data_IF_880732443870
#
_entry.id   IF_880732443870
#
_cell.length_a   1.000
_cell.length_b   1.000
_cell.length_c   1.000
_cell.angle_alpha   90.00
_cell.angle_beta   90.00
_cell.angle_gamma   90.00
#
_symmetry.space_group_name_H-M   'P 1'
#
loop_
_entity.id
_entity.type
_entity.pdbx_description
1 polymer ?
#
# COMPACT_ATOMS: atom_id res chain seq x y z
N UNK A 1 47.21 -23.10 -3.67
CA UNK A 1 46.51 -22.38 -2.51
C UNK A 1 45.36 -22.84 -2.50
N UNK A 2 44.96 -23.53 -1.25
CA UNK A 2 43.60 -23.82 -0.84
C UNK A 2 42.71 -22.09 -0.63
N UNK A 3 41.58 -22.32 -1.23
CA UNK A 3 40.30 -21.23 -1.22
C UNK A 3 39.84 -21.26 0.52
N UNK A 4 40.28 -20.20 0.98
CA UNK A 4 39.79 -19.85 2.06
C UNK A 4 38.02 -19.83 2.11
N UNK A 5 36.56 -20.09 2.59
CA UNK A 5 35.93 -20.36 2.30
C UNK A 5 35.41 -18.91 3.17
N UNK A 6 34.02 -18.32 1.89
CA UNK A 6 33.80 -16.87 2.60
C UNK A 6 32.33 -17.31 2.77
N UNK A 7 32.32 -17.91 4.36
CA UNK A 7 30.31 -18.57 4.48
C UNK A 7 29.72 -17.34 5.37
N UNK A 8 28.45 -17.71 4.43
CA UNK A 8 27.45 -16.82 5.13
C UNK A 8 26.42 -18.17 5.37
N UNK A 9 25.35 -18.04 6.27
CA UNK A 9 24.13 -18.49 6.68
C UNK A 9 22.80 -18.02 5.83
N UNK A 10 22.39 -18.75 5.36
CA UNK A 10 20.94 -18.21 4.88
C UNK A 10 19.77 -19.68 6.12
N UNK A 11 18.93 -18.82 6.35
CA UNK A 11 18.00 -19.00 7.20
C UNK A 11 16.02 -18.80 6.39
N UNK A 12 15.70 -20.02 6.43
CA UNK A 12 14.64 -20.32 5.83
C UNK A 12 13.34 -20.69 6.59
N UNK A 13 11.97 -20.31 6.98
CA UNK A 13 10.68 -20.97 7.16
C UNK A 13 10.05 -20.62 6.22
N UNK A 14 9.66 -21.92 5.48
CA UNK A 14 8.27 -21.68 4.46
C UNK A 14 6.94 -20.82 5.07
N UNK A 15 6.73 -21.12 6.24
CA UNK A 15 5.00 -20.77 6.18
C UNK A 15 5.30 -19.20 6.48
N UNK A 16 6.47 -18.82 7.10
CA UNK A 16 6.43 -17.29 7.36
C UNK A 16 6.66 -16.35 6.32
N UNK A 17 5.73 -15.60 6.36
CA UNK A 17 5.50 -14.16 5.29
C UNK A 17 6.65 -13.57 4.79
N UNK A 18 7.78 -13.66 5.95
CA UNK A 18 9.70 -13.05 5.34
C UNK A 18 10.41 -14.73 5.45
N UNK A 19 10.08 -15.48 4.30
CA UNK A 19 10.31 -16.40 4.60
C UNK A 19 12.03 -16.81 4.50
N UNK A 20 12.60 -15.94 3.64
CA UNK A 20 14.08 -16.26 3.18
C UNK A 20 15.01 -15.18 4.12
N UNK A 21 15.89 -15.05 4.82
CA UNK A 21 16.75 -14.04 5.45
C UNK A 21 18.44 -14.90 5.58
N UNK A 22 19.35 -13.74 5.47
CA UNK A 22 20.45 -14.28 5.29
C UNK A 22 21.67 -13.68 6.32
N UNK A 23 22.89 -13.88 6.33
CA UNK A 23 23.54 -12.85 7.46
C UNK A 23 24.74 -12.29 6.66
N UNK A 24 25.72 -11.72 7.41
CA UNK A 24 26.60 -11.37 6.32
C UNK A 24 27.82 -12.12 5.55
N UNK A 25 28.76 -12.27 4.71
CA UNK A 25 29.66 -12.99 4.32
C UNK A 25 30.94 -12.30 4.98
N UNK A 26 31.20 -13.86 5.47
CA UNK A 26 32.50 -13.33 6.56
C UNK A 26 33.71 -13.73 5.10
N UNK A 27 34.51 -12.89 4.75
CA UNK A 27 35.44 -13.34 3.89
C UNK A 27 36.45 -14.00 4.54
N UNK A 28 37.45 -15.06 3.80
CA UNK A 28 38.14 -16.07 4.06
C UNK A 28 38.03 -16.87 5.53
N UNK A 29 36.93 -16.44 6.46
CA UNK A 29 37.50 -16.94 7.59
C UNK A 29 36.25 -18.44 7.95
N UNK A 30 37.23 -19.15 8.29
CA UNK A 30 36.40 -20.49 8.54
C UNK A 30 36.00 -20.63 10.33
N UNK A 31 36.32 -20.14 11.30
CA UNK A 31 35.31 -19.57 11.98
C UNK A 31 34.57 -18.20 12.35
N UNK A 32 33.61 -18.03 11.60
CA UNK A 32 32.81 -16.53 11.42
C UNK A 32 31.91 -16.28 12.69
N UNK A 33 31.70 -15.66 13.18
CA UNK A 33 30.84 -15.08 14.19
C UNK A 33 29.92 -14.05 13.62
N UNK A 34 28.72 -14.16 13.25
CA UNK A 34 28.61 -13.22 12.63
C UNK A 34 27.43 -12.60 13.47
N UNK A 35 26.98 -13.17 14.72
CA UNK A 35 26.59 -12.06 15.80
C UNK A 35 24.66 -11.05 15.46
N UNK A 36 24.05 -11.96 14.25
CA UNK A 36 22.82 -11.17 13.72
C UNK A 36 21.60 -11.85 14.13
N UNK A 37 20.39 -10.92 14.21
CA UNK A 37 19.63 -11.27 14.55
C UNK A 37 18.14 -10.94 13.39
N UNK A 38 17.03 -12.61 13.20
CA UNK A 38 16.81 -12.48 12.35
C UNK A 38 15.15 -12.93 13.38
N UNK A 39 14.15 -12.13 12.49
CA UNK A 39 12.61 -12.21 12.97
C UNK A 39 12.22 -13.30 12.03
N UNK A 40 10.56 -13.93 12.47
CA UNK A 40 10.47 -14.95 11.32
C UNK A 40 8.66 -14.97 11.79
N UNK A 41 7.54 -14.69 11.57
CA UNK A 41 6.32 -15.01 11.85
C UNK A 41 5.96 -15.92 11.37
N UNK A 42 5.41 -16.90 12.74
CA UNK A 42 5.07 -18.17 12.71
C UNK A 42 3.67 -18.15 12.53
N UNK A 43 3.51 -19.15 11.83
CA UNK A 43 1.80 -19.67 11.99
C UNK A 43 1.25 -20.69 12.69
N UNK A 44 0.52 -21.08 13.93
CA UNK A 44 0.51 -21.47 14.89
C UNK A 44 -0.19 -22.66 14.43
N UNK A 45 -0.88 -22.66 13.10
CA UNK A 45 -2.14 -23.86 12.47
C UNK A 45 -0.69 -24.30 11.48
N UNK A 46 0.23 -24.03 11.50
CA UNK A 46 0.84 -25.04 10.09
C UNK A 46 2.08 -25.21 11.13
N UNK A 47 2.76 -26.13 10.60
CA UNK A 47 4.29 -26.93 10.93
C UNK A 47 5.18 -26.18 10.47
N UNK A 48 6.15 -25.32 11.62
CA UNK A 48 7.07 -24.57 11.59
C UNK A 48 8.59 -24.85 11.69
N UNK A 49 9.27 -25.09 10.43
CA UNK A 49 10.25 -25.59 10.67
C UNK A 49 11.28 -24.20 9.75
N UNK A 50 12.79 -24.05 10.93
CA UNK A 50 13.47 -23.55 10.79
C UNK A 50 14.87 -24.16 10.08
N UNK A 51 14.82 -23.84 8.42
CA UNK A 51 15.84 -24.10 7.50
C UNK A 51 17.06 -23.79 7.80
N UNK A 52 18.22 -24.23 7.53
CA UNK A 52 19.39 -23.69 8.29
C UNK A 52 20.29 -23.89 6.65
N UNK A 53 21.15 -23.31 5.95
CA UNK A 53 21.65 -23.64 4.75
C UNK A 53 23.05 -22.54 5.32
N UNK A 54 24.28 -22.98 5.37
CA UNK A 54 25.51 -22.72 4.92
C UNK A 54 25.96 -22.75 3.92
N UNK A 55 26.13 -21.69 3.13
CA UNK A 55 27.06 -21.11 2.23
C UNK A 55 28.25 -20.65 1.72
N UNK A 56 28.72 -20.73 0.59
CA UNK A 56 30.28 -20.63 0.62
C UNK A 56 29.85 -19.46 -0.69
N UNK A 57 30.43 -18.29 -0.46
CA UNK A 57 30.54 -16.97 -1.82
C UNK A 57 31.87 -17.08 -2.80
N UNK A 58 31.41 -17.73 -3.70
CA UNK A 58 32.42 -18.14 -4.60
C UNK A 58 32.22 -17.44 -5.95
N UNK A 59 33.15 -16.89 -6.53
CA UNK A 59 32.82 -15.98 -7.82
C UNK A 59 31.98 -16.99 -8.81
N UNK A 60 31.19 -16.80 -8.91
CA UNK A 60 30.49 -17.65 -9.59
C UNK A 60 29.23 -17.83 -9.35
N UNK A 61 28.65 -19.01 -8.47
CA UNK A 61 27.28 -19.35 -7.73
C UNK A 61 27.69 -20.08 -7.00
N UNK A 62 27.42 -19.00 -5.54
CA UNK A 62 27.49 -19.88 -4.28
C UNK A 62 27.50 -21.25 -3.75
N UNK A 63 28.25 -21.97 -3.05
CA UNK A 63 28.44 -23.23 -2.76
C UNK A 63 27.45 -24.17 -2.11
N UNK A 64 26.74 -24.48 -1.76
CA UNK A 64 26.00 -24.71 -0.44
C UNK A 64 26.55 -25.73 0.14
N UNK A 65 26.86 -25.94 1.39
CA UNK A 65 28.41 -26.50 1.97
C UNK A 65 27.17 -27.36 2.80
N UNK A 66 25.92 -27.27 3.30
CA UNK A 66 25.07 -27.94 4.16
C UNK A 66 24.03 -27.51 4.44
N UNK A 67 22.98 -27.93 4.45
CA UNK A 67 21.54 -27.99 5.31
C UNK A 67 21.05 -28.27 6.28
N UNK A 68 20.36 -28.10 7.23
CA UNK A 68 19.59 -28.63 8.45
C UNK A 68 18.26 -28.09 8.84
N UNK A 69 17.68 -28.69 9.42
CA UNK A 69 16.27 -28.42 9.74
C UNK A 69 16.17 -28.36 11.16
N UNK A 70 15.56 -27.21 11.88
CA UNK A 70 15.21 -27.12 13.53
C UNK A 70 13.46 -26.87 13.48
N UNK A 71 13.31 -27.76 14.51
CA UNK A 71 11.14 -27.33 14.47
C UNK A 71 11.31 -26.53 15.52
N UNK A 72 10.46 -25.55 15.68
CA UNK A 72 9.98 -24.34 15.78
C UNK A 72 8.76 -24.78 16.72
N UNK A 73 8.08 -25.49 16.86
CA UNK A 73 6.65 -25.36 17.15
C UNK A 73 6.64 -25.93 19.32
N UNK A 74 7.41 -26.90 19.35
CA UNK A 74 7.97 -27.07 20.85
C UNK A 74 8.90 -26.57 21.43
N UNK A 75 9.30 -24.96 20.66
CA UNK A 75 10.20 -23.96 21.37
C UNK A 75 9.07 -23.36 22.86
N UNK A 76 9.88 -22.87 24.19
CA UNK A 76 9.28 -22.20 25.08
C UNK A 76 8.65 -20.82 24.56
N UNK A 77 8.06 -20.10 25.15
CA UNK A 77 7.66 -18.65 25.04
C UNK A 77 8.20 -18.04 25.87
N UNK A 78 9.04 -16.68 25.81
CA UNK A 78 9.52 -16.31 26.38
C UNK A 78 10.81 -16.74 27.10
N UNK A 79 11.34 -17.43 26.79
CA UNK A 79 12.37 -18.24 27.00
C UNK A 79 13.81 -18.42 26.00
N UNK A 80 14.76 -18.19 25.75
CA UNK A 80 16.02 -18.44 24.85
C UNK A 80 16.28 -19.88 25.31
N UNK A 81 16.30 -20.25 23.67
CA UNK A 81 16.74 -21.80 23.89
C UNK A 81 18.22 -21.97 22.98
N UNK A 82 18.97 -22.25 23.48
CA UNK A 82 20.37 -22.60 22.66
C UNK A 82 20.85 -24.02 21.87
N UNK A 83 20.63 -24.12 20.82
CA UNK A 83 20.74 -24.91 19.72
C UNK A 83 22.23 -25.09 19.04
N UNK A 84 23.28 -26.52 19.61
CA UNK A 84 23.94 -26.50 18.82
C UNK A 84 23.86 -27.23 17.47
N UNK A 85 24.04 -27.14 16.22
CA UNK A 85 23.03 -27.38 14.81
C UNK A 85 24.34 -28.25 14.07
N UNK A 86 24.43 -29.33 14.14
CA UNK A 86 25.43 -30.01 13.42
C UNK A 86 25.42 -30.35 11.47
N UNK A 87 26.51 -29.75 10.66
CA UNK A 87 26.41 -29.71 9.90
C UNK A 87 27.57 -30.92 9.18
N UNK A 88 27.12 -32.22 8.78
CA UNK A 88 27.70 -33.14 8.65
C UNK A 88 28.91 -33.57 9.62
N UNK A 89 30.23 -33.97 9.65
CA UNK A 89 31.05 -34.64 10.52
C UNK A 89 31.74 -33.62 11.11
N UNK A 90 31.85 -32.53 10.74
CA UNK A 90 32.47 -31.19 11.15
C UNK A 90 32.52 -29.81 11.40
N UNK A 91 31.31 -29.67 11.31
CA UNK A 91 30.68 -28.63 11.23
C UNK A 91 29.69 -27.90 12.27
N UNK A 92 30.09 -27.18 13.25
CA UNK A 92 28.96 -26.91 14.28
C UNK A 92 28.26 -25.50 13.93
N UNK A 93 27.32 -25.19 14.01
CA UNK A 93 26.56 -23.96 14.13
C UNK A 93 25.80 -23.64 14.66
N UNK A 94 26.16 -22.77 16.23
CA UNK A 94 25.54 -22.24 17.26
C UNK A 94 24.71 -21.29 17.29
N UNK A 95 23.44 -21.48 17.58
CA UNK A 95 21.95 -20.56 17.39
C UNK A 95 21.01 -20.47 18.96
N UNK A 96 20.09 -19.06 18.73
CA UNK A 96 20.16 -19.04 20.18
C UNK A 96 18.62 -18.52 19.28
N UNK A 97 17.38 -19.45 20.30
CA UNK A 97 15.88 -18.64 19.24
C UNK A 97 15.58 -18.97 20.58
N UNK A 98 14.10 -17.43 20.28
CA UNK A 98 13.60 -17.14 21.17
C UNK A 98 12.09 -16.44 20.51
N UNK A 99 11.29 -17.58 21.36
CA UNK A 99 9.63 -17.17 20.84
C UNK A 99 9.03 -15.91 21.91
N UNK A 100 8.33 -14.68 21.28
CA UNK A 100 7.46 -14.06 21.65
C UNK A 100 6.23 -14.03 21.28
N UNK A 101 4.98 -13.65 22.07
CA UNK A 101 4.21 -13.23 21.00
C UNK A 101 4.16 -11.67 20.95
N UNK A 102 3.91 -11.42 19.93
CA UNK A 102 3.48 -9.60 19.02
C UNK A 102 2.01 -8.83 19.45
N UNK A 103 2.56 -8.22 21.23
CA UNK A 103 1.07 -7.15 21.19
C UNK A 103 0.71 -6.16 20.27
N UNK A 104 1.42 -5.79 19.55
CA UNK A 104 1.34 -4.55 19.03
C UNK A 104 0.32 -4.25 17.85
N UNK A 105 -1.22 -3.68 17.99
CA UNK A 105 -1.93 -3.28 17.43
C UNK A 105 -1.87 -2.74 16.09
N UNK A 106 -1.70 -3.08 15.08
CA UNK A 106 -1.44 -2.10 13.66
C UNK A 106 -2.66 -2.27 13.05
N UNK A 107 -3.52 -2.85 12.63
CA UNK A 107 -4.76 -2.90 12.27
C UNK A 107 -6.01 -2.81 13.34
N UNK A 108 -6.77 -1.66 13.24
CA UNK A 108 -7.86 -1.34 14.47
C UNK A 108 -9.24 -2.25 13.14
N UNK A 109 -9.61 -2.85 14.36
CA UNK A 109 -10.88 -4.40 14.26
C UNK A 109 -11.64 -3.23 14.61
N UNK A 110 -12.73 -3.00 14.13
CA UNK A 110 -13.87 -2.48 14.21
C UNK A 110 -14.78 -1.51 13.26
N UNK A 111 -16.39 -1.61 13.42
CA UNK A 111 -17.22 -1.02 12.31
C UNK A 111 -17.46 0.06 12.71
N UNK A 112 -16.66 0.61 13.79
CA UNK A 112 -17.10 2.41 14.40
C UNK A 112 -16.19 3.28 13.55
N UNK A 113 -16.44 4.31 13.73
CA UNK A 113 -15.27 5.35 13.25
C UNK A 113 -13.71 5.56 14.15
N UNK A 114 -12.96 5.97 13.54
CA UNK A 114 -11.74 5.93 14.42
C UNK A 114 -11.77 7.37 15.57
N UNK A 115 -11.04 7.07 17.11
CA UNK A 115 -10.80 8.43 17.87
C UNK A 115 -10.39 9.55 17.11
N UNK A 116 -9.53 9.44 15.88
CA UNK A 116 -9.13 10.66 15.67
C UNK A 116 -10.34 11.66 14.31
N UNK A 117 -10.92 10.46 13.81
CA UNK A 117 -12.45 11.28 13.22
C UNK A 117 -13.36 11.51 14.49
N UNK A 118 -13.74 11.06 15.47
CA UNK A 118 -14.66 10.80 16.83
C UNK A 118 -13.97 12.77 16.97
N UNK A 119 -13.03 12.89 17.28
CA UNK A 119 -12.79 14.14 17.65
C UNK A 119 -12.74 14.99 17.11
N UNK A 120 -12.78 14.80 15.44
CA UNK A 120 -12.90 15.55 14.01
C UNK A 120 -14.03 16.10 14.35
N UNK A 121 -14.71 14.84 14.38
CA UNK A 121 -16.62 14.85 14.35
C UNK A 121 -17.11 16.32 15.90
N UNK A 122 -16.19 15.81 16.55
CA UNK A 122 -17.02 16.79 17.93
C UNK A 122 -16.55 18.28 17.40
N UNK A 123 -15.05 18.74 16.99
CA UNK A 123 -14.91 20.03 16.89
C UNK A 123 -15.69 20.82 15.66
N UNK A 124 -15.65 19.75 14.55
CA UNK A 124 -15.99 20.28 13.33
C UNK A 124 -17.88 20.33 13.48
N UNK A 125 -18.28 20.01 14.19
CA UNK A 125 -19.98 20.05 14.75
C UNK A 125 -20.16 21.69 15.15
N UNK A 126 -19.28 21.81 16.68
CA UNK A 126 -19.30 23.20 16.42
C UNK A 126 -19.10 24.31 15.61
N UNK A 127 -17.98 24.24 14.93
CA UNK A 127 -17.72 25.02 13.76
C UNK A 127 -19.03 25.35 12.41
N UNK A 128 -19.88 24.09 12.44
CA UNK A 128 -20.66 24.09 11.75
C UNK A 128 -22.18 24.86 12.35
N UNK A 129 -22.28 24.42 13.33
CA UNK A 129 -23.40 24.97 14.16
C UNK A 129 -23.23 26.67 14.20
N UNK A 130 -22.06 27.24 14.63
CA UNK A 130 -22.22 28.63 14.39
C UNK A 130 -21.91 29.51 13.20
N UNK A 131 -21.57 28.25 12.36
CA UNK A 131 -21.27 28.87 10.68
C UNK A 131 -23.11 28.75 9.72
N UNK A 132 -23.59 27.74 10.55
CA UNK A 132 -25.59 27.60 10.17
C UNK A 132 -26.12 28.94 10.99
N UNK A 133 -25.36 29.04 12.22
CA UNK A 133 -26.47 30.10 13.09
C UNK A 133 -26.19 31.20 12.47
N UNK A 134 -25.12 31.85 11.44
CA UNK A 134 -24.64 32.78 11.03
C UNK A 134 -25.73 32.74 9.32
N UNK A 135 -25.82 31.75 8.97
CA UNK A 135 -26.35 31.78 7.84
C UNK A 135 -27.79 31.85 7.59
N UNK A 136 -28.64 31.17 8.88
CA UNK A 136 -30.11 30.77 8.93
C UNK A 136 -30.71 32.04 9.51
N UNK A 137 -31.88 32.25 9.55
CA UNK A 137 -32.76 33.13 10.51
C UNK A 137 -33.27 32.38 12.01
N UNK A 138 -33.72 32.86 12.75
CA UNK A 138 -33.50 32.58 14.30
C UNK A 138 -34.69 31.38 14.11
N UNK A 139 -35.96 31.57 12.78
CA UNK A 139 -36.62 30.49 12.94
C UNK A 139 -36.11 28.70 12.32
N UNK A 140 -35.38 28.96 11.30
CA UNK A 140 -34.76 28.18 10.98
C UNK A 140 -33.30 27.57 10.85
N UNK A 141 -32.66 28.58 11.89
CA UNK A 141 -31.18 28.30 12.40
C UNK A 141 -31.45 26.80 13.35
N UNK A 142 -29.85 25.80 13.65
CA UNK A 142 -29.90 25.20 14.40
C UNK A 142 -29.86 25.86 15.77
N UNK A 143 -30.73 25.10 16.96
CA UNK A 143 -30.81 26.09 18.10
C UNK A 143 -29.64 24.99 19.17
N UNK A 144 -29.42 23.80 18.98
CA UNK A 144 -28.16 23.32 19.80
C UNK A 144 -27.27 22.80 18.53
N UNK A 145 -25.61 22.31 18.98
CA UNK A 145 -25.32 21.56 18.26
C UNK A 145 -25.44 20.58 17.82
N UNK A 146 -26.55 19.75 18.62
CA UNK A 146 -27.14 18.32 18.58
C UNK A 146 -27.61 18.25 17.17
N UNK A 147 -28.37 19.38 16.69
CA UNK A 147 -29.62 19.91 15.50
C UNK A 147 -28.79 20.19 14.48
N UNK A 148 -27.53 20.06 14.45
CA UNK A 148 -26.50 20.17 13.02
C UNK A 148 -26.96 19.02 12.30
N UNK A 149 -26.80 19.23 10.92
CA UNK A 149 -26.88 17.67 10.11
C UNK A 149 -25.46 17.48 9.51
N UNK A 150 -25.07 16.15 9.63
CA UNK A 150 -23.97 15.26 9.04
C UNK A 150 -24.28 15.99 7.35
N UNK A 151 -23.60 17.12 6.83
CA UNK A 151 -23.76 17.28 5.13
C UNK A 151 -22.07 16.55 4.13
N UNK A 152 -22.34 16.18 3.49
CA UNK A 152 -21.78 15.14 3.10
C UNK A 152 -21.34 15.85 1.20
N UNK A 153 -20.52 16.83 0.78
CA UNK A 153 -20.10 16.79 -0.67
C UNK A 153 -19.52 15.78 -1.55
N UNK A 154 -20.17 15.17 -2.33
CA UNK A 154 -19.67 13.98 -2.96
C UNK A 154 -19.47 14.41 -4.57
N UNK A 155 -18.18 13.79 -5.40
CA UNK A 155 -17.58 13.85 -6.49
C UNK A 155 -17.07 12.91 -6.96
N UNK A 156 -17.91 13.00 -8.30
CA UNK A 156 -17.45 11.26 -9.44
C UNK A 156 -16.60 11.64 -9.99
N UNK A 157 -16.42 10.58 -10.66
CA UNK A 157 -15.30 9.98 -11.49
C UNK A 157 -15.23 10.57 -12.76
N UNK A 158 -14.35 10.61 -13.48
CA UNK A 158 -14.41 11.47 -14.90
C UNK A 158 -12.95 12.21 -15.29
N UNK A 159 -11.57 11.57 -14.31
CA UNK A 159 -10.76 12.56 -15.29
C UNK A 159 -10.04 13.85 -14.89
N UNK A 160 -9.95 14.52 -15.91
CA UNK A 160 -9.75 16.52 -15.45
C UNK A 160 -11.47 16.99 -15.65
N UNK A 161 -12.59 16.62 -16.17
CA UNK A 161 -13.52 16.82 -16.42
C UNK A 161 -14.01 16.95 -15.02
N UNK A 162 -14.14 15.61 -14.38
CA UNK A 162 -14.87 15.47 -13.19
C UNK A 162 -13.53 16.52 -11.91
N UNK A 163 -12.64 16.89 -12.06
CA UNK A 163 -11.66 17.54 -11.48
C UNK A 163 -11.89 18.91 -11.78
N UNK A 164 -12.21 19.75 -12.73
CA UNK A 164 -12.69 20.97 -13.00
C UNK A 164 -14.23 21.21 -12.45
N UNK A 165 -15.14 20.00 -12.49
CA UNK A 165 -16.41 20.30 -12.19
C UNK A 165 -16.89 20.68 -10.88
N UNK A 166 -16.06 20.06 -10.20
CA UNK A 166 -15.96 19.50 -8.95
C UNK A 166 -15.51 21.23 -8.17
N UNK A 167 -13.94 21.56 -8.99
CA UNK A 167 -13.33 22.52 -8.30
C UNK A 167 -14.55 24.41 -9.07
N UNK A 168 -15.19 23.88 -9.74
CA UNK A 168 -16.27 25.51 -9.63
C UNK A 168 -17.60 24.96 -8.80
N UNK A 169 -17.66 23.76 -8.52
CA UNK A 169 -18.72 23.63 -7.96
C UNK A 169 -18.34 23.76 -6.35
N UNK A 170 -17.06 23.91 -5.86
CA UNK A 170 -16.43 24.22 -4.49
C UNK A 170 -16.45 25.45 -4.67
N UNK A 171 -15.96 26.48 -5.41
CA UNK A 171 -16.16 28.17 -5.70
C UNK A 171 -17.22 28.15 -5.58
N UNK A 172 -18.23 27.57 -5.84
CA UNK A 172 -20.08 28.31 -5.37
C UNK A 172 -20.50 28.03 -4.37
N UNK A 173 -20.24 26.55 -3.85
CA UNK A 173 -20.49 26.48 -2.40
C UNK A 173 -19.06 27.12 -1.26
N UNK A 174 -18.10 27.66 -1.52
CA UNK A 174 -17.54 28.80 -0.78
C UNK A 174 -18.04 30.21 -0.71
N UNK A 175 -18.91 30.69 -2.10
CA UNK A 175 -19.30 31.92 -2.05
C UNK A 175 -20.91 31.91 -1.02
N UNK A 176 -21.21 30.42 -1.28
CA UNK A 176 -22.88 30.67 -0.56
C UNK A 176 -22.20 30.28 0.99
N UNK A 177 -21.55 29.70 1.23
CA UNK A 177 -20.64 29.63 2.60
C UNK A 177 -21.35 27.88 3.07
N UNK A 178 -22.12 27.27 1.77
CA UNK A 178 -22.44 26.20 2.40
C UNK A 178 -20.95 25.33 2.67
N UNK A 179 -20.13 25.57 1.97
CA UNK A 179 -18.76 24.27 2.15
C UNK A 179 -18.29 24.38 3.48
N UNK A 180 -18.67 25.70 4.26
CA UNK A 180 -18.24 25.85 5.77
C UNK A 180 -19.00 25.07 7.01
N UNK A 181 -20.03 24.08 5.99
CA UNK A 181 -21.44 23.78 6.80
C UNK A 181 -20.66 21.80 6.20
N UNK A 182 -20.04 21.86 5.52
CA UNK A 182 -19.51 20.39 5.27
C UNK A 182 -19.07 20.02 6.52
N UNK A 183 -19.64 18.47 6.24
CA UNK A 183 -18.78 17.26 7.35
C UNK A 183 -17.91 16.79 6.65
N UNK A 184 -17.92 16.31 5.63
CA UNK A 184 -17.29 15.53 4.73
C UNK A 184 -16.98 16.14 3.24
N UNK A 185 -16.14 15.54 2.52
CA UNK A 185 -16.07 16.15 1.05
C UNK A 185 -15.04 14.47 0.64
N UNK A 186 -16.27 14.28 -0.16
CA UNK A 186 -15.61 12.32 -0.76
C UNK A 186 -15.50 13.14 -2.42
N UNK A 187 -14.51 11.71 -2.64
CA UNK A 187 -14.18 11.93 -4.24
C UNK A 187 -13.92 10.37 -4.61
N UNK A 188 -13.94 10.23 -5.94
CA UNK A 188 -13.14 8.80 -6.58
C UNK A 188 -12.53 9.93 -8.03
N UNK A 189 -11.50 9.25 -8.31
CA UNK A 189 -11.18 9.28 -9.65
C UNK A 189 -10.79 10.65 -9.94
N UNK A 190 -11.25 11.72 -10.84
CA UNK A 190 -11.16 12.66 -11.24
C UNK A 190 -11.25 13.23 -9.48
N UNK A 191 -12.45 13.30 -9.28
CA UNK A 191 -12.32 14.25 -7.89
C UNK A 191 -11.75 14.22 -6.95
N UNK A 192 -11.07 12.73 -6.63
CA UNK A 192 -9.61 12.88 -5.90
C UNK A 192 -8.86 13.68 -6.21
N UNK A 193 -8.28 14.27 -7.15
CA UNK A 193 -7.43 14.79 -7.65
C UNK A 193 -7.30 16.34 -7.17
N UNK A 194 -8.78 16.71 -7.23
CA UNK A 194 -9.24 17.71 -6.80
C UNK A 194 -8.78 18.16 -5.63
N UNK A 195 -9.62 16.95 -4.69
CA UNK A 195 -9.09 17.54 -3.65
C UNK A 195 -8.30 17.06 -2.68
N UNK A 196 -7.61 16.14 -3.28
CA UNK A 196 -5.65 15.91 -2.58
C UNK A 196 -5.05 17.30 -2.99
N UNK A 197 -5.55 18.14 -4.78
CA UNK A 197 -4.37 19.35 -4.64
C UNK A 197 -5.18 20.03 -4.01
N UNK A 198 -5.97 20.27 -3.49
CA UNK A 198 -6.23 21.41 -2.64
C UNK A 198 -6.03 21.47 -1.26
N UNK A 199 -6.17 19.69 -0.45
CA UNK A 199 -5.49 19.69 0.63
C UNK A 199 -4.09 20.06 0.95
N UNK A 200 -3.28 19.65 0.07
CA UNK A 200 -1.68 20.42 0.15
C UNK A 200 -1.87 21.74 0.16
N UNK A 201 -2.75 22.88 -0.55
CA UNK A 201 -2.17 23.81 -0.18
C UNK A 201 -1.76 24.72 0.64
N UNK A 202 -1.07 25.04 0.81
CA UNK A 202 -0.53 25.93 1.93
C UNK A 202 -1.34 26.66 3.28
N UNK A 203 -1.82 27.82 1.90
CA UNK A 203 -3.47 28.74 2.15
C UNK A 203 -4.76 28.40 2.60
N UNK A 204 -4.82 26.98 2.41
CA UNK A 204 -6.06 26.04 2.13
C UNK A 204 -6.12 25.57 3.78
N UNK A 205 -7.70 26.18 4.56
CA UNK A 205 -8.79 26.62 3.92
C UNK A 205 -8.83 28.23 4.26
N UNK A 206 -8.05 29.01 4.87
CA UNK A 206 -7.66 30.15 5.26
C UNK A 206 -8.12 31.08 4.47
N UNK A 207 -7.37 31.02 3.31
CA UNK A 207 -7.23 32.29 2.34
C UNK A 207 -6.90 32.02 1.15
N UNK A 208 -7.22 30.83 0.05
CA UNK A 208 -6.99 30.42 -0.85
C UNK A 208 -8.74 30.88 -1.65
N UNK A 209 -8.89 31.73 -2.49
CA UNK A 209 -10.13 32.58 -3.12
C UNK A 209 -10.25 31.65 -4.13
N UNK A 210 -11.74 31.48 -4.49
CA UNK A 210 -12.14 30.13 -5.89
C UNK A 210 -11.07 30.93 -7.37
N UNK A 211 -10.95 31.93 -6.95
CA UNK A 211 -10.23 32.72 -8.49
C UNK A 211 -8.73 31.88 -8.20
N UNK A 212 -8.03 32.04 -7.38
CA UNK A 212 -6.59 31.30 -7.32
C UNK A 212 -6.66 29.91 -7.72
N UNK A 213 -8.04 28.99 -6.70
CA UNK A 213 -7.49 27.49 -6.75
C UNK A 213 -8.09 27.12 -8.77
N UNK A 214 -9.10 27.60 -9.10
CA UNK A 214 -9.40 28.35 -10.69
C UNK A 214 -8.17 28.20 -11.06
N UNK A 215 -7.41 29.70 -11.14
CA UNK A 215 -6.20 29.49 -11.90
C UNK A 215 -5.47 28.66 -11.73
N UNK A 216 -5.10 28.44 -10.56
CA UNK A 216 -3.96 27.28 -10.30
C UNK A 216 -4.55 26.04 -11.24
N UNK A 217 -5.32 25.58 -10.70
CA UNK A 217 -5.56 23.95 -11.87
C UNK A 217 -6.14 24.14 -13.27
N UNK A 218 -6.42 25.25 -13.46
CA UNK A 218 -6.38 25.79 -15.51
C UNK A 218 -4.94 26.08 -15.93
N UNK A 219 -3.56 26.31 -14.73
CA UNK A 219 -2.47 26.43 -15.31
C UNK A 219 -2.03 24.59 -14.95
N UNK A 220 -2.16 24.01 -14.27
CA UNK A 220 -1.73 22.73 -14.19
C UNK A 220 -2.29 21.56 -14.77
N UNK A 221 -3.91 22.11 -15.53
CA UNK A 221 -5.11 20.77 -16.45
C UNK A 221 -4.25 21.34 -17.37
N UNK A 222 -3.86 22.43 -18.01
CA UNK A 222 -3.35 22.96 -19.31
C UNK A 222 -2.18 21.69 -19.69
N UNK A 223 -2.24 21.55 -18.95
CA UNK A 223 -0.23 20.93 -19.46
C UNK A 223 -0.86 19.03 -19.55
N UNK A 224 -0.39 18.67 -20.52
CA UNK A 224 -0.56 17.41 -21.24
C UNK A 224 0.00 16.65 -20.42
N UNK A 225 -0.78 15.41 -19.33
CA UNK A 225 -0.17 14.16 -18.92
C UNK A 225 0.76 13.53 -19.36
N UNK A 226 0.57 13.59 -20.61
CA UNK A 226 2.29 12.83 -21.52
C UNK A 226 3.13 13.44 -21.22
N UNK A 227 3.48 14.99 -21.34
CA UNK A 227 4.87 15.73 -21.43
C UNK A 227 5.40 15.11 -19.80
N UNK A 228 4.77 14.94 -19.09
CA UNK A 228 5.45 14.79 -17.97
C UNK A 228 6.37 13.41 -17.64
N UNK A 229 5.81 12.51 -18.35
CA UNK A 229 6.51 11.01 -18.36
C UNK A 229 8.11 11.19 -18.40
N UNK A 230 8.87 11.72 -17.58
CA UNK A 230 10.34 11.68 -17.74
C UNK A 230 11.04 10.32 -17.05
N UNK A 231 12.12 10.81 -18.00
CA UNK A 231 13.21 9.14 -18.10
C UNK A 231 13.62 9.06 -16.48
N UNK A 232 13.48 9.97 -15.79
CA UNK A 232 14.05 10.02 -14.03
C UNK A 232 13.46 9.16 -13.08
N UNK A 233 11.71 8.63 -13.38
CA UNK A 233 10.92 8.30 -12.94
C UNK A 233 11.11 6.48 -12.99
N UNK A 234 12.28 5.90 -13.79
CA UNK A 234 12.29 4.71 -14.09
C UNK A 234 13.35 4.72 -12.47
N UNK A 235 13.91 5.43 -12.50
CA UNK A 235 15.31 5.34 -11.13
C UNK A 235 13.94 5.36 -10.00
N UNK A 236 13.45 5.86 -9.15
CA UNK A 236 12.20 5.71 -8.57
C UNK A 236 11.90 4.75 -8.45
N UNK A 237 11.03 3.93 -9.55
CA UNK A 237 10.30 2.75 -9.81
C UNK A 237 11.27 1.72 -9.20
N UNK A 238 12.90 1.93 -10.10
CA UNK A 238 13.73 0.71 -9.42
C UNK A 238 13.69 0.55 -8.54
N UNK A 239 14.02 1.98 -7.10
CA UNK A 239 14.12 1.60 -5.86
C UNK A 239 12.94 1.45 -5.03
N UNK A 240 11.91 1.77 -5.09
CA UNK A 240 10.79 0.93 -4.70
C UNK A 240 11.10 -0.65 -5.21
N UNK A 241 10.96 -1.28 -6.23
CA UNK A 241 11.11 -2.27 -6.21
C UNK A 241 12.54 -3.13 -5.79
N UNK A 242 13.35 -2.75 -5.35
CA UNK A 242 15.35 -3.39 -4.76
C UNK A 242 14.56 -3.20 -3.38
N UNK A 243 13.64 -2.03 -3.05
CA UNK A 243 13.39 -2.73 -1.37
C UNK A 243 12.32 -3.43 -1.12
N UNK A 244 11.66 -3.86 -1.95
CA UNK A 244 10.75 -5.31 -2.05
C UNK A 244 9.26 -4.50 -2.25
N UNK A 245 8.98 -3.44 -2.48
CA UNK A 245 7.44 -2.91 -2.46
C UNK A 245 7.05 -3.69 -4.03
N UNK A 246 6.14 -3.87 -4.20
CA UNK A 246 5.23 -3.98 -5.97
C UNK A 246 5.19 -2.73 -6.79
N UNK A 247 5.34 -3.02 -8.01
CA UNK A 247 5.20 -1.74 -8.72
C UNK A 247 4.98 -1.91 -10.17
N UNK A 248 3.90 -1.10 -10.11
CA UNK A 248 3.05 -1.08 -11.64
C UNK A 248 3.01 -0.26 -12.29
N UNK A 249 2.23 -0.26 -13.35
CA UNK A 249 2.13 1.12 -14.58
C UNK A 249 1.79 2.50 -13.79
N UNK A 250 0.99 2.04 -12.57
CA UNK A 250 0.03 2.75 -11.35
C UNK A 250 1.19 3.97 -11.05
N UNK A 251 2.30 3.41 -10.91
CA UNK A 251 3.30 4.54 -10.19
C UNK A 251 3.80 5.50 -10.92
N UNK A 252 4.08 5.14 -12.56
CA UNK A 252 4.66 5.98 -13.13
C UNK A 252 3.43 7.30 -13.83
N UNK A 253 2.11 6.76 -13.81
CA UNK A 253 1.33 7.26 -13.67
C UNK A 253 0.70 8.46 -12.86
N UNK A 254 1.05 7.98 -11.31
CA UNK A 254 1.12 8.37 -10.38
C UNK A 254 2.09 10.10 -10.44
N UNK A 255 3.14 9.24 -10.81
CA UNK A 255 4.31 10.40 -11.13
C UNK A 255 4.10 11.15 -11.67
N UNK A 256 2.97 10.62 -13.09
CA UNK A 256 3.25 12.06 -14.12
C UNK A 256 2.20 13.00 -13.35
N UNK A 257 0.90 12.58 -12.98
CA UNK A 257 -0.01 12.92 -12.44
C UNK A 257 0.27 14.13 -10.91
N UNK A 258 1.27 13.74 -10.28
CA UNK A 258 1.70 14.16 -9.41
C UNK A 258 2.30 15.57 -9.97
N UNK A 259 3.30 15.73 -10.88
CA UNK A 259 4.19 16.87 -11.52
C UNK A 259 3.07 17.48 -12.50
N UNK A 260 1.99 17.04 -12.69
CA UNK A 260 0.60 17.70 -12.90
C UNK A 260 0.34 18.34 -12.53
N UNK A 261 0.22 18.26 -11.61
CA UNK A 261 -1.24 18.50 -10.29
C UNK A 261 -0.48 19.12 -9.10
N UNK A 262 0.55 18.62 -8.16
CA UNK A 262 0.82 18.78 -6.94
C UNK A 262 1.72 19.85 -6.72
N UNK A 263 2.00 20.31 -6.50
CA UNK A 263 2.61 21.68 -6.06
C UNK A 263 4.22 21.15 -5.39
N UNK A 264 3.96 20.48 -4.29
CA UNK A 264 4.36 19.09 -3.49
C UNK A 264 4.30 18.37 -3.91
N UNK A 265 5.51 17.43 -4.50
CA UNK A 265 6.31 15.99 -4.63
C UNK A 265 6.08 15.03 -3.95
N UNK A 266 6.30 15.95 -2.26
CA UNK A 266 6.75 15.40 -1.57
C UNK A 266 5.72 14.89 -0.75
N UNK A 267 4.47 15.43 -0.73
CA UNK A 267 3.28 16.13 0.14
C UNK A 267 2.84 14.12 0.43
N UNK A 268 1.88 14.07 1.38
CA UNK A 268 1.49 12.22 1.46
C UNK A 268 -0.04 12.80 2.21
N UNK A 269 -0.45 11.97 2.67
CA UNK A 269 -2.02 11.65 2.49
C UNK A 269 -1.89 11.93 4.05
N UNK A 270 -1.31 11.51 4.70
CA UNK A 270 -1.03 12.11 6.49
C UNK A 270 -1.00 13.39 6.78
N UNK A 271 -0.12 14.53 5.54
CA UNK A 271 0.19 15.58 5.90
C UNK A 271 -1.00 16.29 5.92
N UNK A 272 -2.37 15.80 5.34
CA UNK A 272 -3.42 16.46 5.35
C UNK A 272 -3.99 16.57 6.94
N UNK A 273 -3.69 15.96 8.14
CA UNK A 273 -4.03 15.84 9.04
C UNK A 273 -4.23 17.33 9.81
N UNK A 274 -3.36 18.00 9.20
CA UNK A 274 -3.07 19.73 9.80
C UNK A 274 -4.11 20.59 8.60
N UNK A 275 -5.06 20.51 7.88
CA UNK A 275 -5.75 20.88 7.59
C UNK A 275 -7.17 20.42 8.18
N UNK A 276 -7.36 19.45 8.95
CA UNK A 276 -8.88 19.38 9.47
C UNK A 276 -8.46 18.94 10.98
N UNK A 277 -7.80 18.49 11.87
CA UNK A 277 -7.70 18.67 13.26
C UNK A 277 -8.35 19.21 14.38
N UNK A 278 -8.73 20.97 13.95
CA UNK A 278 -9.39 21.94 14.50
C UNK A 278 -10.71 21.94 13.36
N UNK A 279 -11.37 20.85 13.12
CA UNK A 279 -12.62 21.25 12.46
C UNK A 279 -12.67 21.92 11.19
N UNK A 280 -11.51 22.74 11.07
CA UNK A 280 -11.44 23.92 9.90
C UNK A 280 -11.68 23.96 8.45
N UNK A 281 -11.67 22.44 8.26
CA UNK A 281 -12.31 21.66 6.78
C UNK A 281 -13.13 20.92 7.00
N UNK A 282 -13.70 20.75 6.11
CA UNK A 282 -14.57 19.05 5.91
C UNK A 282 -13.45 18.49 5.71
N UNK A 283 -14.33 16.82 6.42
CA UNK A 283 -12.76 15.50 5.81
C UNK A 283 -12.89 15.30 4.49
N UNK A 284 -12.04 15.14 3.94
CA UNK A 284 -11.71 14.44 2.66
C UNK A 284 -11.68 13.29 2.79
N UNK A 285 -12.25 11.92 1.97
CA UNK A 285 -12.54 10.92 1.79
C UNK A 285 -12.55 10.46 0.22
N UNK A 286 -11.58 9.69 -0.08
CA UNK A 286 -10.92 9.37 -0.81
C UNK A 286 -11.19 7.74 -0.92
N UNK A 287 -11.09 6.92 -1.99
CA UNK A 287 -12.03 5.89 -2.19
C UNK A 287 -10.93 5.46 -3.35
N UNK A 288 -10.48 4.09 -3.60
CA UNK A 288 -9.93 2.87 -4.20
C UNK A 288 -11.13 1.64 -4.38
N UNK A 289 -11.23 0.26 -5.06
CA UNK A 289 -11.42 -0.67 -5.25
C UNK A 289 -10.49 -2.01 -5.56
N UNK A 290 -10.37 -2.53 -4.29
CA UNK A 290 -9.55 -3.66 -4.32
C UNK A 290 -10.72 -4.82 -5.15
N UNK A 291 -9.84 -5.17 -6.15
CA UNK A 291 -10.60 -6.44 -6.83
C UNK A 291 -9.59 -7.80 -6.70
N UNK A 292 -10.29 -8.90 -6.75
CA UNK A 292 -9.16 -10.61 -6.32
C UNK A 292 -9.27 -10.83 -7.45
N UNK A 293 -8.08 -11.77 -7.36
CA UNK A 293 -7.60 -12.35 -8.60
C UNK A 293 -8.60 -13.43 -8.97
N UNK A 294 -9.09 -13.91 -7.92
CA UNK A 294 -9.68 -15.59 -8.22
C UNK A 294 -11.18 -14.52 -8.71
N UNK A 295 -11.96 -13.95 -8.79
CA UNK A 295 -13.24 -13.19 -8.49
C UNK A 295 -13.32 -11.85 -9.90
N UNK A 296 -13.82 -11.93 -10.68
CA UNK A 296 -14.05 -10.07 -11.53
C UNK A 296 -14.31 -9.33 -10.48
N UNK A 297 -14.50 -8.34 -10.92
CA UNK A 297 -14.40 -6.61 -10.36
C UNK A 297 -15.83 -6.48 -10.05
N UNK A 298 -16.69 -6.93 -11.44
CA UNK A 298 -18.65 -6.77 -11.02
C UNK A 298 -18.96 -8.06 -10.25
N UNK A 299 -18.39 -9.30 -9.67
CA UNK A 299 -18.36 -9.84 -8.73
C UNK A 299 -18.38 -9.85 -7.22
N UNK A 300 -16.76 -9.21 -7.08
CA UNK A 300 -16.66 -8.80 -5.98
C UNK A 300 -15.77 -7.92 -6.09
N UNK A 301 -15.64 -6.47 -5.54
CA UNK A 301 -15.12 -5.36 -5.70
C UNK A 301 -15.81 -4.89 -3.88
N UNK A 302 -14.79 -4.83 -4.08
CA UNK A 302 -14.46 -4.17 -2.21
C UNK A 302 -14.00 -2.45 -2.19
N UNK A 303 -14.55 -2.04 -1.54
CA UNK A 303 -14.45 -0.63 -1.56
C UNK A 303 -13.18 -0.32 -0.24
N UNK A 304 -12.17 0.24 -0.92
CA UNK A 304 -11.20 0.73 0.46
C UNK A 304 -11.31 2.01 0.31
N UNK A 305 -11.46 2.82 1.66
CA UNK A 305 -11.79 4.11 1.94
C UNK A 305 -10.09 4.88 2.08
N UNK A 306 -9.92 5.76 2.09
CA UNK A 306 -8.83 6.77 2.50
C UNK A 306 -9.25 7.93 3.51
N UNK A 307 -8.76 7.93 4.34
CA UNK A 307 -8.69 9.60 5.06
C UNK A 307 -7.38 10.19 5.40
N UNK A 308 -7.08 11.36 5.72
CA UNK A 308 -6.10 11.83 6.22
C UNK A 308 -5.51 10.81 7.53
N UNK A 309 -6.68 10.39 8.68
CA UNK A 309 -6.45 9.61 9.80
C UNK A 309 -6.08 8.08 9.55
N UNK A 310 -6.75 7.09 8.66
CA UNK A 310 -6.61 6.09 8.26
C UNK A 310 -6.92 5.53 6.88
N UNK A 311 -7.24 3.76 6.75
CA UNK A 311 -7.34 3.38 5.39
C UNK A 311 -7.63 2.30 6.09
N UNK A 312 -8.54 1.60 4.69
CA UNK A 312 -9.28 0.61 5.13
C UNK A 312 -10.58 0.14 4.33
N UNK A 313 -11.26 -1.18 5.56
CA UNK A 313 -12.32 -1.87 4.33
C UNK A 313 -13.41 -1.74 4.95
N UNK A 314 -14.06 -0.86 5.23
CA UNK A 314 -15.66 -0.53 5.85
C UNK A 314 -16.10 -1.98 6.68
N UNK A 315 -16.63 -2.80 4.63
CA UNK A 315 -17.01 -3.92 4.68
C UNK A 315 -16.47 -5.12 5.53
N UNK A 316 -15.50 -5.09 5.94
CA UNK A 316 -14.99 -6.09 7.21
C UNK A 316 -14.56 -5.66 8.53
N UNK A 317 -15.29 -4.29 8.47
CA UNK A 317 -13.87 -3.38 9.36
C UNK A 317 -12.65 -3.38 9.72
N UNK A 318 -11.80 -3.57 9.18
CA UNK A 318 -10.31 -3.70 8.94
C UNK A 318 -9.90 -2.15 8.91
N UNK A 319 -8.88 -1.66 9.89
CA UNK A 319 -8.20 -0.19 8.84
C UNK A 319 -7.15 -0.59 9.33
N UNK A 320 -6.11 0.23 9.10
CA UNK A 320 -4.95 0.75 9.33
C UNK A 320 -4.16 2.69 9.31
N UNK A 321 -3.58 2.88 9.75
CA UNK A 321 -2.99 4.10 9.38
C UNK A 321 -2.58 4.30 8.31
N UNK A 322 -2.85 5.64 7.88
CA UNK A 322 -2.30 5.68 6.27
C UNK A 322 -1.47 5.66 5.68
N UNK A 323 0.23 6.23 7.13
CA UNK A 323 1.38 6.09 6.93
C UNK A 323 1.91 4.84 6.80
N UNK A 324 1.11 3.95 7.24
CA UNK A 324 1.56 2.15 7.00
C UNK A 324 0.85 1.27 5.93
N UNK A 325 -0.10 1.99 5.03
CA UNK A 325 -0.90 2.12 3.90
C UNK A 325 0.88 1.50 2.35
N UNK A 326 0.34 -0.04 2.26
CA UNK A 326 1.57 -0.44 1.41
C UNK A 326 2.62 -1.15 2.17
N UNK A 327 2.63 -1.14 3.40
CA UNK A 327 3.07 -2.00 4.37
C UNK A 327 2.87 -3.57 3.65
N UNK A 328 4.04 -4.89 4.36
CA UNK A 328 3.43 -6.00 4.70
C UNK A 328 3.00 -6.34 5.81
N UNK A 329 1.53 -6.58 5.32
CA UNK A 329 0.98 -7.32 6.49
C UNK A 329 0.66 -8.93 6.77
N UNK A 330 0.60 -9.43 7.81
CA UNK A 330 0.29 -11.12 8.37
C UNK A 330 -0.63 -11.07 9.67
N UNK A 331 -1.62 -11.85 9.56
CA UNK A 331 -2.38 -12.08 10.62
C UNK A 331 -2.73 -10.83 11.23
N UNK A 332 -3.18 -9.59 10.97
CA UNK A 332 -3.26 -8.21 11.15
C UNK A 332 -1.97 -7.49 12.29
N UNK A 333 -1.13 -8.05 11.59
CA UNK A 333 0.44 -7.62 11.81
C UNK A 333 1.34 -6.67 10.86
N UNK A 334 1.83 -5.07 11.08
CA UNK A 334 2.75 -4.75 10.02
C UNK A 334 3.90 -5.56 10.40
N UNK A 335 4.43 -6.53 9.45
CA UNK A 335 5.49 -6.95 8.99
C UNK A 335 6.52 -6.55 8.82
N UNK A 336 6.26 -5.29 7.42
CA UNK A 336 7.69 -4.86 6.88
C UNK A 336 7.08 -3.58 6.74
N UNK A 337 7.14 -3.08 7.38
CA UNK A 337 6.99 -0.96 7.05
C UNK A 337 7.82 -0.42 6.35
N UNK A 338 7.25 0.71 5.24
CA UNK A 338 8.11 1.39 4.42
C UNK A 338 7.33 2.82 4.96
N UNK A 339 8.23 3.70 4.20
CA UNK A 339 7.79 4.93 3.73
C UNK A 339 6.59 5.27 3.80
N UNK A 340 6.00 6.00 4.16
CA UNK A 340 4.30 6.47 3.57
C UNK A 340 4.39 6.78 2.10
N UNK A 341 3.61 6.50 1.37
CA UNK A 341 3.74 6.67 -0.30
C UNK A 341 3.68 8.05 -0.56
N UNK A 342 4.08 8.39 -1.35
CA UNK A 342 3.71 10.32 -1.44
C UNK A 342 2.33 10.15 -2.08
N UNK A 343 1.66 11.17 -2.38
CA UNK A 343 0.44 11.56 -2.16
C UNK A 343 0.18 11.32 -4.12
N UNK A 344 0.88 11.53 -4.63
CA UNK A 344 0.87 11.12 -5.97
C UNK A 344 0.42 9.84 -6.67
N UNK A 345 1.13 8.61 -5.46
CA UNK A 345 0.96 7.10 -5.66
C UNK A 345 -0.28 7.06 -5.66
N UNK A 346 -1.22 7.34 -4.31
CA UNK A 346 -2.62 7.72 -4.40
C UNK A 346 -3.27 7.88 -5.58
N UNK A 347 -3.41 9.52 -6.39
CA UNK A 347 -3.72 9.79 -7.51
C UNK A 347 -3.65 9.09 -8.08
N UNK A 348 -2.30 7.94 -8.66
CA UNK A 348 -2.64 7.03 -9.75
C UNK A 348 -3.42 5.64 -9.16
N UNK A 349 -3.19 5.54 -8.02
CA UNK A 349 -4.98 4.04 -7.87
C UNK A 349 -5.66 4.80 -7.50
N UNK A 350 -6.19 5.83 -7.26
CA UNK A 350 -7.64 6.13 -7.33
C UNK A 350 -7.83 6.57 -8.75
N UNK A 351 -6.68 6.79 -9.81
CA UNK A 351 -6.90 7.43 -11.06
C UNK A 351 -6.75 6.07 -12.28
N UNK A 352 -6.15 5.00 -11.76
CA UNK A 352 -5.90 3.89 -12.31
C UNK A 352 -6.99 3.20 -13.56
N UNK A 353 -8.14 3.56 -13.40
CA UNK A 353 -9.30 3.41 -14.81
C UNK A 353 -8.52 4.24 -16.20
N UNK A 354 -7.79 5.59 -16.09
CA UNK A 354 -6.73 6.05 -16.67
C UNK A 354 -5.57 5.77 -17.05
N UNK A 355 -4.60 4.75 -16.32
CA UNK A 355 -3.68 3.97 -16.76
C UNK A 355 -3.94 2.82 -17.55
N UNK A 356 -5.19 2.16 -17.57
CA UNK A 356 -5.69 0.99 -19.04
C UNK A 356 -5.88 2.21 -20.18
N UNK A 357 -6.52 3.74 -20.03
CA UNK A 357 -7.02 4.07 -20.82
C UNK A 357 -5.36 4.86 -21.76
N UNK A 358 -4.97 5.72 -21.20
CA UNK A 358 -3.53 5.98 -21.50
C UNK A 358 -2.97 5.52 -22.78
N UNK A 359 -2.93 4.47 -22.44
CA UNK A 359 -2.28 2.89 -23.11
C UNK A 359 -2.24 2.76 -23.97
N UNK A 360 -3.87 2.86 -24.48
CA UNK A 360 -4.72 2.92 -25.57
C UNK A 360 -4.76 4.61 -26.54
N UNK A 361 -4.49 5.50 -25.28
CA UNK A 361 -4.45 7.25 -25.94
C UNK A 361 -3.31 7.14 -27.05
N UNK A 362 -2.01 6.26 -26.60
CA UNK A 362 -0.77 6.31 -27.20
C UNK A 362 -0.85 5.66 -28.98
N UNK A 363 -1.85 4.81 -28.70
CA UNK A 363 -2.17 4.13 -30.27
C UNK A 363 -3.62 4.83 -30.85
N UNK A 364 -4.46 5.77 -30.44
CA UNK A 364 -5.25 6.22 -30.72
C UNK A 364 -5.18 7.64 -31.27
N UNK A 365 -3.65 8.62 -30.28
CA UNK A 365 -3.14 9.65 -30.65
C UNK A 365 -2.93 9.14 -32.21
N UNK A 366 -2.13 8.12 -32.81
CA UNK A 366 -1.95 7.41 -34.21
C UNK A 366 -3.64 7.27 -35.02
N UNK A 367 -4.44 7.33 -34.25
CA UNK A 367 -5.65 7.34 -35.34
C UNK A 367 -6.87 8.16 -34.92
N UNK A 368 -6.79 9.39 -34.17
CA UNK A 368 -7.23 10.64 -33.69
C UNK A 368 -7.18 11.70 -34.52
N UNK A 369 -7.14 11.54 -35.96
CA UNK A 369 -7.19 12.23 -36.74
C UNK A 369 -8.82 12.42 -37.46
N UNK A 370 -9.59 11.23 -36.66
CA UNK A 370 -10.56 10.78 -37.21
C UNK A 370 -12.15 10.58 -36.31
N UNK A 371 -12.15 10.92 -35.13
CA UNK A 371 -13.81 10.21 -34.40
C UNK A 371 -13.74 11.30 -33.28
N UNK A 372 -15.07 12.17 -33.18
CA UNK A 372 -15.73 12.69 -32.38
C UNK A 372 -16.83 12.25 -31.65
N UNK A 373 -17.65 12.88 -31.28
CA UNK A 373 -18.41 12.50 -29.81
C UNK A 373 -19.10 11.05 -29.51
N UNK A 374 -18.47 10.17 -30.77
CA UNK A 374 -18.76 8.61 -30.25
C UNK A 374 -18.10 7.68 -29.58
N UNK A 375 -16.84 8.74 -29.58
CA UNK A 375 -15.63 8.25 -28.50
C UNK A 375 -16.37 8.02 -26.97
N UNK A 376 -17.14 8.96 -26.46
CA UNK A 376 -17.11 8.69 -24.99
C UNK A 376 -18.61 7.48 -24.63
N UNK A 377 -19.11 7.20 -25.23
CA UNK A 377 -20.56 5.85 -25.01
C UNK A 377 -19.16 4.84 -25.43
N UNK A 378 -17.84 4.78 -26.43
CA UNK A 378 -17.51 3.10 -26.45
C UNK A 378 -16.37 3.28 -25.58
N UNK A 379 -15.82 4.61 -24.94
CA UNK A 379 -15.06 4.43 -23.58
C UNK A 379 -15.42 3.82 -22.56
N UNK A 380 -17.07 4.15 -22.32
CA UNK A 380 -17.32 3.52 -20.75
C UNK A 380 -18.07 2.58 -21.29
N UNK A 381 -18.18 1.32 -22.68
CA UNK A 381 -18.05 0.10 -22.88
C UNK A 381 -16.74 -0.48 -22.34
N UNK A 382 -15.93 0.19 -23.16
CA UNK A 382 -14.33 -0.41 -23.25
C UNK A 382 -14.27 -0.25 -21.74
N UNK A 383 -14.24 0.60 -20.65
CA UNK A 383 -13.98 0.31 -18.98
C UNK A 383 -14.55 -0.79 -18.78
N UNK A 384 -15.80 -0.95 -18.93
CA UNK A 384 -16.25 -2.15 -18.64
C UNK A 384 -16.00 -3.32 -18.71
N UNK A 385 -15.82 -3.68 -20.44
CA UNK A 385 -15.11 -4.82 -20.78
C UNK A 385 -13.88 -5.12 -20.29
N UNK A 386 -12.95 -4.34 -20.52
CA UNK A 386 -11.49 -4.10 -19.72
C UNK A 386 -11.27 -4.67 -18.62
N UNK A 387 -12.24 -4.12 -17.50
CA UNK A 387 -12.14 -4.71 -16.29
C UNK A 387 -12.56 -5.73 -15.70
N UNK A 388 -13.93 -6.51 -16.79
CA UNK A 388 -14.04 -7.60 -17.03
C UNK A 388 -13.19 -8.61 -17.74
N UNK A 389 -12.03 -8.10 -17.96
CA UNK A 389 -10.82 -8.66 -18.78
C UNK A 389 -9.41 -8.73 -18.03
N UNK A 390 -9.65 -8.04 -16.75
CA UNK A 390 -9.11 -8.56 -15.89
C UNK A 390 -8.77 -10.11 -15.33
N UNK A 391 -9.95 -10.39 -15.67
CA UNK A 391 -9.81 -11.97 -15.44
C UNK A 391 -9.44 -13.08 -16.21
N UNK A 392 -8.25 -12.82 -16.98
CA UNK A 392 -7.80 -13.81 -18.43
C UNK A 392 -6.31 -13.69 -18.61
N UNK A 393 -5.80 -14.10 -17.82
CA UNK A 393 -4.22 -14.27 -17.82
C UNK A 393 -3.78 -15.03 -16.57
N UNK A 394 -3.73 -15.85 -17.35
CA UNK A 394 -3.28 -17.39 -16.46
C UNK A 394 -2.26 -17.31 -15.23
N UNK A 395 -2.11 -16.74 -14.53
CA UNK A 395 -1.17 -16.89 -13.42
C UNK A 395 -1.76 -17.79 -12.69
N UNK A 396 -1.59 -19.51 -12.31
CA UNK A 396 -1.47 -20.14 -11.49
C UNK A 396 -0.56 -20.06 -10.68
N UNK A 397 -0.77 -19.44 -9.52
CA UNK A 397 -0.40 -19.67 -8.59
C UNK A 397 -1.15 -19.25 -7.27
N UNK A 398 -1.56 -20.04 -6.42
CA UNK A 398 -2.33 -19.65 -4.93
C UNK A 398 -1.14 -19.16 -4.34
N UNK A 399 -0.81 -18.36 -4.34
CA UNK A 399 0.16 -17.12 -4.41
C UNK A 399 0.37 -16.75 -3.24
N UNK A 400 -0.96 -17.40 -2.39
CA UNK A 400 -1.05 -17.25 -0.27
C UNK A 400 0.55 -18.21 0.20
N UNK A 401 1.14 -18.94 -0.31
CA UNK A 401 1.88 -19.51 0.40
C UNK A 401 3.45 -20.06 -0.48
N UNK A 402 3.54 -18.97 -1.67
CA UNK A 402 5.03 -19.07 -2.34
C UNK A 402 5.98 -18.05 -1.40
N UNK A 403 6.99 -18.11 -1.25
CA UNK A 403 7.94 -17.30 -0.41
C UNK A 403 8.47 -15.87 -1.51
N UNK A 404 8.62 -14.78 -1.23
CA UNK A 404 8.95 -13.58 -1.80
C UNK A 404 9.83 -13.85 -2.73
N UNK A 405 10.66 -14.64 -2.40
CA UNK A 405 11.82 -14.35 -2.82
C UNK A 405 12.77 -14.93 -4.43
N UNK A 406 11.41 -15.67 -5.09
CA UNK A 406 11.50 -16.19 -5.83
C UNK A 406 11.45 -15.38 -7.37
N UNK A 407 11.19 -14.15 -7.49
CA UNK A 407 10.82 -13.06 -8.38
C UNK A 407 12.33 -12.60 -8.31
N UNK A 408 13.27 -13.24 -8.99
CA UNK A 408 14.42 -13.35 -9.65
C UNK A 408 13.64 -12.27 -11.16
N UNK A 409 14.05 -11.20 -11.10
CA UNK A 409 13.45 -10.33 -12.47
C UNK A 409 14.80 -9.25 -12.75
N UNK A 410 15.21 -9.96 -13.94
CA UNK A 410 16.33 -9.28 -14.31
C UNK A 410 16.32 -7.95 -14.25
N UNK A 411 17.28 -7.03 -14.22
CA UNK A 411 17.67 -5.64 -14.96
C UNK A 411 17.02 -5.33 -15.78
N UNK A 412 16.43 -5.88 -16.91
CA UNK A 412 15.45 -5.23 -18.22
C UNK A 412 14.05 -5.17 -17.60
N UNK A 413 13.58 -5.46 -16.39
CA UNK A 413 12.27 -5.49 -15.96
C UNK A 413 11.26 -4.89 -16.07
N UNK A 414 11.94 -3.27 -15.58
CA UNK A 414 11.36 -1.82 -15.39
C UNK A 414 10.97 -1.52 -17.45
N UNK A 415 11.97 -1.95 -17.89
CA UNK A 415 11.94 -1.11 -19.55
C UNK A 415 11.12 -2.33 -20.37
N UNK A 416 10.68 -3.53 -19.90
CA UNK A 416 10.08 -4.46 -20.28
C UNK A 416 8.51 -4.27 -20.05
N UNK A 417 8.47 -3.79 -18.15
CA UNK A 417 7.33 -3.32 -18.29
C UNK A 417 6.11 -2.01 -18.92
N UNK A 418 7.65 -0.83 -19.37
CA UNK A 418 6.95 0.14 -20.45
C UNK A 418 7.05 -0.82 -21.63
N UNK A 419 7.48 -1.89 -22.45
CA UNK A 419 7.22 -1.62 -23.68
C UNK A 419 5.55 -1.94 -23.76
N UNK A 420 4.96 -1.90 -24.74
CA UNK A 420 3.57 -1.10 -25.38
C UNK A 420 2.94 -3.06 -25.01
N UNK A 421 3.61 -3.51 -26.09
CA UNK A 421 3.06 -5.27 -25.94
C UNK A 421 2.50 -5.52 -24.09
N UNK A 422 3.23 -5.14 -23.45
CA UNK A 422 3.03 -6.03 -21.80
C UNK A 422 2.35 -4.76 -21.08
N UNK A 423 2.45 -3.52 -21.54
CA UNK A 423 1.62 -2.55 -20.99
C UNK A 423 -0.12 -2.77 -21.57
N UNK A 424 0.01 -3.77 -22.11
CA UNK A 424 -1.63 -3.73 -22.73
C UNK A 424 -2.50 -5.27 -22.22
N UNK A 425 -1.22 -6.47 -22.36
CA UNK A 425 -1.90 -7.27 -21.64
C UNK A 425 -1.84 -7.56 -20.13
N UNK A 426 -0.75 -7.33 -19.58
CA UNK A 426 -0.45 -8.01 -18.17
C UNK A 426 -1.38 -7.23 -17.25
N UNK A 427 -2.05 -7.18 -16.02
CA UNK A 427 -2.68 -6.92 -14.75
C UNK A 427 -2.06 -6.03 -14.50
N UNK A 428 -0.73 -5.98 -14.36
CA UNK A 428 0.21 -4.74 -13.63
C UNK A 428 0.79 -3.68 -14.72
N UNK A 429 0.51 -3.73 -15.73
CA UNK A 429 -0.23 -2.59 -16.81
C UNK A 429 -1.70 -2.08 -16.84
N UNK A 430 -2.52 -2.17 -15.51
CA UNK A 430 -3.73 -2.13 -15.44
C UNK A 430 -4.43 -1.60 -14.61
N UNK A 431 -3.69 -1.86 -13.47
CA UNK A 431 -3.95 -2.39 -12.03
C UNK A 431 -2.81 -1.58 -11.03
N UNK A 432 -3.62 -1.00 -9.84
CA UNK A 432 -2.03 -1.08 -8.70
C UNK A 432 -2.08 -1.97 -8.17
N UNK A 433 -0.65 -2.40 -8.31
CA UNK A 433 -0.49 -3.29 -7.19
C UNK A 433 -0.02 -3.17 -5.91
N UNK A 434 -0.07 -3.03 -4.24
CA UNK A 434 -0.37 -3.29 -3.07
C UNK A 434 -0.28 -4.58 -2.94
N UNK A 435 -0.15 -4.35 -1.57
CA UNK A 435 0.57 -5.95 -0.83
C UNK A 435 -1.06 -5.89 -0.15
N UNK A 436 -1.44 -7.17 -0.03
CA UNK A 436 -2.67 -7.47 0.77
C UNK A 436 -2.75 -6.89 2.22
N UNK A 437 -3.21 -5.85 2.88
CA UNK A 437 -3.27 -5.51 3.87
C UNK A 437 -4.04 -6.56 5.17
N UNK A 438 -4.58 -7.47 4.34
CA UNK A 438 -5.63 -8.52 5.07
C UNK A 438 -5.20 -10.20 4.70
N UNK A 439 -3.76 -10.15 4.24
CA UNK A 439 -2.72 -11.56 4.35
C UNK A 439 -3.06 -12.35 5.88
N UNK A 440 -3.62 -13.81 5.77
CA UNK A 440 -3.30 -14.53 6.52
C UNK A 440 -4.38 -14.03 7.97
N UNK A 441 -5.17 -13.40 7.36
CA UNK A 441 -6.12 -13.03 8.60
C UNK A 441 -7.91 -14.07 7.84
N UNK A 442 -8.59 -14.67 9.01
CA UNK A 442 -10.08 -15.50 8.57
C UNK A 442 -10.66 -14.57 8.70
N UNK A 443 -11.81 -14.51 7.00
CA UNK A 443 -12.70 -13.50 6.92
C UNK A 443 -13.68 -14.68 6.89
N UNK A 444 -15.00 -14.21 7.74
CA UNK A 444 -16.12 -14.48 8.47
C UNK A 444 -16.41 -15.20 7.07
N UNK A 445 -16.92 -16.66 7.60
CA UNK A 445 -18.00 -17.51 6.72
C UNK A 445 -19.65 -17.12 7.74
N UNK A 446 -20.05 -16.48 7.18
CA UNK A 446 -21.51 -16.20 7.13
C UNK A 446 -22.45 -16.44 8.95
N UNK A 447 -21.72 -17.55 9.25
CA UNK A 447 -22.50 -18.37 10.19
C UNK A 447 -22.36 -18.11 11.77
N UNK A 448 -20.93 -17.47 11.95
CA UNK A 448 -20.58 -17.49 13.44
C UNK A 448 -20.93 -16.53 13.74
N UNK A 449 -21.45 -16.75 14.93
CA UNK A 449 -21.65 -15.29 15.85
C UNK A 449 -20.67 -14.37 17.06
N UNK A 450 -20.01 -15.25 16.99
CA UNK A 450 -18.99 -14.71 18.11
C UNK A 450 -17.27 -13.85 17.22
N UNK A 451 -17.32 -13.70 16.20
CA UNK A 451 -16.59 -13.31 15.66
C UNK A 451 -15.66 -12.16 15.62
N UNK A 452 -15.89 -11.30 16.82
CA UNK A 452 -15.30 -10.62 17.70
C UNK A 452 -14.25 -11.15 18.58
N UNK A 453 -14.37 -12.27 18.62
CA UNK A 453 -13.25 -12.92 19.77
C UNK A 453 -12.18 -13.63 18.95
N UNK A 454 -12.13 -13.97 17.46
CA UNK A 454 -11.33 -14.62 17.04
C UNK A 454 -9.88 -13.67 16.18
N UNK A 455 -10.75 -12.66 15.55
CA UNK A 455 -9.59 -12.15 14.75
C UNK A 455 -8.64 -11.24 15.62
N UNK A 456 -7.44 -11.63 15.41
CA UNK A 456 -6.49 -10.92 16.61
C UNK A 456 -5.63 -11.88 17.68
N UNK A 457 -6.36 -12.75 17.63
CA UNK A 457 -5.74 -13.92 19.02
C UNK A 457 -4.44 -14.90 18.34
N UNK A 458 -4.23 -15.36 16.71
CA UNK A 458 -3.71 -15.96 15.85
C UNK A 458 -2.36 -15.67 16.37
N UNK A 459 -2.02 -14.94 17.00
CA UNK A 459 -0.23 -14.28 17.40
C UNK A 459 0.45 -15.54 17.06
N UNK A 460 1.87 -15.44 16.18
CA UNK A 460 2.88 -16.02 16.88
C UNK A 460 4.03 -15.41 16.23
N UNK A 461 4.62 -14.64 16.72
CA UNK A 461 5.81 -13.97 16.54
C UNK A 461 7.56 -15.26 17.19
N UNK A 462 8.36 -15.02 16.48
CA UNK A 462 9.57 -16.25 16.65
C UNK A 462 10.73 -14.90 16.34
N UNK A 463 11.57 -15.34 17.44
CA UNK A 463 13.03 -14.16 17.23
C UNK A 463 13.87 -15.41 16.91
N UNK A 464 14.77 -15.42 15.97
CA UNK A 464 15.74 -16.32 15.68
C UNK A 464 16.90 -15.54 15.95
N UNK A 465 18.03 -15.77 16.98
CA UNK A 465 18.55 -14.51 17.32
C UNK A 465 20.16 -15.82 16.95
N UNK A 466 21.02 -15.48 15.72
CA UNK A 466 22.10 -16.68 15.11
C UNK A 466 23.11 -15.93 16.01
N UNK A 467 24.07 -16.47 16.86
CA UNK A 467 25.07 -16.61 17.45
C UNK A 467 26.05 -17.17 17.38
N UNK A 468 26.61 -17.44 16.50
CA UNK A 468 28.20 -18.48 15.99
C UNK A 468 29.15 -18.41 17.08
N UNK A 469 29.40 -19.40 18.03
CA UNK A 469 30.81 -19.89 18.54
C UNK A 469 31.02 -21.14 18.29
N UNK A 470 31.41 -21.51 16.72
CA UNK A 470 32.05 -22.69 16.74
C UNK A 470 32.13 -22.97 14.83
N UNK A 471 34.04 -23.53 14.92
CA UNK A 471 34.74 -23.46 14.27
C UNK A 471 34.24 -24.66 12.90
N UNK A 472 34.09 -24.14 11.59
CA UNK A 472 33.70 -24.27 10.33
C UNK A 472 34.84 -25.54 9.93
N UNK A 473 35.04 -27.05 10.18
CA UNK A 473 35.90 -26.98 9.65
C UNK A 473 36.20 -27.77 8.08
N UNK A 474 36.14 -26.72 6.97
CA UNK A 474 36.50 -26.84 5.69
C UNK A 474 38.13 -27.37 5.32
N UNK A 475 37.70 -28.75 4.90
CA UNK A 475 39.40 -29.11 4.41
C UNK A 475 39.22 -28.84 3.12
N UNK A 476 40.83 -27.66 2.91
CA UNK A 476 41.09 -27.47 1.53
C UNK A 476 41.08 -28.66 1.09
N UNK A 477 40.76 -28.86 -0.37
CA UNK A 477 41.41 -29.98 -0.95
C UNK A 477 42.50 -30.50 -1.74
#
# INVERSE_FOLDING_TARGET
AGISPDPYVTLRVRTSPNAKQQTSVQHENIDPEWNENFLFYLNPDKKNTLELTIMDDDFGLDKTLGVQEVELDDLPVDKEVRQAVQFGERTLLDIILLVKFNESEHLRISYDLCEDEREFLIKRRDVIFEKMSAMFDDETKPKTVNEVPVIAIMGSGGGYRAACGLSGAFCALQEAGILDCATYVTGLSGSSWYISTLYVQEKWPESSTCEELAAFLRKRFKINVLRHFRPEFKRKVRQKHKIGQPVAFTDIFGMALGDALLQDQDAKLSHQVHKVIHGQSALPVTTGIRVRNDTSAEVCSEWIEFTPFEFGMAKIGVFGKVSEFGGKYYKGRLVKKFEESPLHYLLGIWGSAFSILLNRVVDIEKHMQKLGETARQELERVILKETGRLKSEEDDSDDDDLPDDEIQTSGNWVTEMLKPSNLFTSRRGKAAETFNFCRGMQTKKEEDEEYSKLIGKEKTMCVVTVVSRSTLHFQPR
#
